data_IF_964562820623
#
_entry.id   IF_964562820623
#
_cell.length_a   1.000
_cell.length_b   1.000
_cell.length_c   1.000
_cell.angle_alpha   90.00
_cell.angle_beta   90.00
_cell.angle_gamma   90.00
#
_symmetry.space_group_name_H-M   'P 1'
#
loop_
_entity.id
_entity.type
_entity.pdbx_description
1 polymer ?
#
# COMPACT_ATOMS: atom_id res chain seq x y z
N UNK A 1 24.49 -2.65 2.07
CA UNK A 1 23.16 -2.58 1.79
C UNK A 1 22.41 -2.61 3.28
N UNK A 2 21.58 -1.26 3.65
CA UNK A 2 21.50 -0.96 5.21
C UNK A 2 21.12 -2.34 6.18
N UNK A 3 21.41 -2.06 7.11
CA UNK A 3 21.06 -3.43 8.22
C UNK A 3 19.20 -2.91 8.52
N UNK A 4 18.93 -1.71 8.08
CA UNK A 4 17.51 -1.71 8.28
C UNK A 4 16.28 -2.77 7.76
N UNK A 5 15.01 -1.90 7.92
CA UNK A 5 13.73 -3.48 7.92
C UNK A 5 13.76 -3.58 6.39
N UNK A 6 12.53 -4.96 5.52
CA UNK A 6 11.94 -4.45 4.50
C UNK A 6 11.09 -4.08 4.68
N UNK A 7 10.65 -3.39 3.79
CA UNK A 7 9.48 -2.64 3.83
C UNK A 7 8.86 -2.93 2.60
N UNK A 8 7.38 -3.43 2.89
CA UNK A 8 6.74 -4.46 1.96
C UNK A 8 5.00 -3.53 1.99
N UNK A 9 5.07 -3.31 0.32
CA UNK A 9 3.30 -2.57 0.44
C UNK A 9 2.27 -3.79 0.28
N UNK A 10 1.33 -3.20 1.12
CA UNK A 10 0.12 -4.12 1.62
C UNK A 10 -1.21 -3.96 1.01
N UNK A 11 -1.63 -4.27 0.25
CA UNK A 11 -3.04 -3.96 0.29
C UNK A 11 -4.23 -5.02 -0.21
N UNK A 12 -3.33 -6.31 0.22
CA UNK A 12 -4.38 -7.79 0.49
C UNK A 12 -4.84 -8.09 -1.00
N UNK A 13 -4.50 -7.77 -1.70
CA UNK A 13 -4.29 -8.11 -2.99
C UNK A 13 -3.25 -9.37 -3.17
N UNK A 14 -3.93 -10.28 -4.54
CA UNK A 14 -3.21 -11.33 -4.97
C UNK A 14 -1.22 -11.24 -4.94
N UNK A 15 -1.08 -9.55 -5.81
CA UNK A 15 0.16 -9.34 -5.97
C UNK A 15 1.20 -9.04 -4.50
N UNK A 16 0.12 -8.29 -3.94
CA UNK A 16 1.11 -7.87 -2.04
C UNK A 16 0.97 -9.36 -1.73
N UNK A 17 0.18 -10.20 -1.72
CA UNK A 17 0.33 -11.71 -1.15
C UNK A 17 1.72 -12.08 -1.04
N UNK A 18 1.58 -12.06 -3.07
CA UNK A 18 2.99 -12.59 -3.14
C UNK A 18 4.37 -12.19 -3.18
N UNK A 19 3.89 -10.48 -2.65
CA UNK A 19 5.46 -9.88 -2.47
C UNK A 19 5.89 -10.06 -0.80
N UNK A 20 4.61 -10.58 0.26
CA UNK A 20 4.92 -10.83 1.73
C UNK A 20 6.16 -12.25 1.28
N UNK A 21 5.23 -13.03 0.48
CA UNK A 21 5.87 -14.50 0.33
C UNK A 21 7.15 -13.99 0.05
N UNK A 22 7.73 -13.94 -0.78
CA UNK A 22 9.10 -13.76 -1.92
C UNK A 22 9.66 -12.71 -0.92
N UNK A 23 9.54 -11.92 -0.08
CA UNK A 23 10.58 -11.09 0.81
C UNK A 23 10.68 -12.16 2.01
N UNK A 24 9.66 -12.56 2.49
CA UNK A 24 9.75 -13.81 3.62
C UNK A 24 11.12 -14.79 3.05
N UNK A 25 10.96 -15.43 2.03
CA UNK A 25 11.72 -16.33 1.36
C UNK A 25 13.47 -15.63 1.28
N UNK A 26 13.11 -14.27 1.02
CA UNK A 26 14.56 -13.74 0.55
C UNK A 26 15.46 -13.17 1.33
N UNK A 27 14.78 -12.47 2.57
CA UNK A 27 15.17 -11.61 3.66
C UNK A 27 14.21 -12.70 5.46
N UNK A 28 13.97 -13.62 5.72
CA UNK A 28 13.75 -14.05 7.01
C UNK A 28 14.94 -14.62 7.74
N UNK A 29 15.23 -14.12 8.60
CA UNK A 29 14.55 -13.58 9.63
C UNK A 29 14.12 -12.44 9.85
N UNK A 30 13.96 -11.38 8.90
CA UNK A 30 14.71 -10.30 8.91
C UNK A 30 13.68 -9.55 9.43
N UNK A 31 13.60 -7.98 10.25
CA UNK A 31 12.89 -6.93 10.45
C UNK A 31 12.38 -6.71 8.96
N UNK A 32 10.62 -6.80 9.03
CA UNK A 32 9.55 -6.13 8.16
C UNK A 32 8.76 -5.45 8.66
N UNK A 33 8.11 -4.20 7.92
CA UNK A 33 7.25 -3.46 7.85
C UNK A 33 5.97 -3.59 7.12
N UNK A 34 4.90 -4.55 7.08
CA UNK A 34 3.88 -4.51 6.32
C UNK A 34 3.13 -3.03 6.27
N UNK A 35 2.79 -2.34 5.27
CA UNK A 35 2.98 -0.86 5.12
C UNK A 35 1.68 -1.22 4.59
N UNK A 36 0.36 -0.22 5.25
CA UNK A 36 -0.68 -0.31 4.01
C UNK A 36 -1.38 1.65 4.52
N UNK A 37 -1.27 1.66 2.58
CA UNK A 37 -1.61 2.83 2.69
C UNK A 37 -2.79 3.22 2.24
N UNK A 38 -3.69 3.75 2.80
CA UNK A 38 -5.11 4.57 2.93
C UNK A 38 -5.18 6.02 2.57
N UNK A 39 -6.10 6.10 1.79
CA UNK A 39 -6.61 7.83 1.25
C UNK A 39 -7.72 8.49 2.68
N UNK A 40 -6.74 9.34 3.18
CA UNK A 40 -7.61 9.80 4.29
C UNK A 40 -8.05 10.97 3.80
N UNK A 41 -9.99 11.24 4.59
CA UNK A 41 -10.43 12.83 3.82
C UNK A 41 -10.55 12.77 2.46
N UNK A 42 -10.86 11.50 1.84
CA UNK A 42 -11.33 11.39 0.50
C UNK A 42 -12.95 11.38 0.54
N UNK A 43 -13.75 11.16 1.98
CA UNK A 43 -14.84 10.82 2.02
C UNK A 43 -15.47 13.18 1.83
N UNK A 44 -14.01 13.22 2.93
CA UNK A 44 -14.64 14.62 2.83
C UNK A 44 -14.39 15.53 1.26
N UNK A 45 -13.73 15.20 1.13
CA UNK A 45 -13.18 15.77 -0.48
C UNK A 45 -14.81 15.81 -1.53
N UNK A 46 -15.44 14.33 -1.51
CA UNK A 46 -16.69 14.26 -1.72
C UNK A 46 -17.97 15.53 -0.99
N UNK A 47 -17.74 15.70 -0.22
CA UNK A 47 -18.88 17.08 0.80
C UNK A 47 -18.47 18.40 0.11
N UNK A 48 -16.95 18.48 -0.39
CA UNK A 48 -16.79 19.94 -0.75
C UNK A 48 -17.37 19.87 -2.42
N UNK A 49 -17.64 19.26 -3.06
CA UNK A 49 -18.17 18.93 -4.50
C UNK A 49 -19.04 19.84 -4.45
N UNK A 50 -19.04 20.58 -5.93
CA UNK A 50 -20.32 21.68 -5.54
C UNK A 50 -21.31 20.59 -6.24
N UNK A 51 -22.54 20.26 -5.94
CA UNK A 51 -23.35 19.45 -6.65
C UNK A 51 -24.47 20.06 -7.46
N UNK A 52 -23.80 21.04 -8.52
CA UNK A 52 -24.06 21.17 -9.90
C UNK A 52 -23.27 21.26 -11.20
N UNK A 53 -22.00 20.08 -10.86
CA UNK A 53 -20.84 20.69 -11.34
C UNK A 53 -20.90 18.93 -12.35
N UNK A 54 -21.45 18.09 -12.22
CA UNK A 54 -22.12 16.82 -13.18
C UNK A 54 -23.43 16.40 -12.73
N UNK A 55 -24.16 15.87 -13.59
CA UNK A 55 -25.53 15.57 -13.37
C UNK A 55 -25.49 14.10 -12.76
N UNK A 56 -24.65 13.90 -11.29
CA UNK A 56 -25.06 12.99 -10.71
C UNK A 56 -26.05 12.76 -9.87
N UNK A 57 -26.74 12.42 -9.78
CA UNK A 57 -28.12 12.20 -8.74
C UNK A 57 -28.20 11.15 -7.64
N UNK A 58 -27.05 11.51 -7.02
CA UNK A 58 -26.92 11.37 -5.42
C UNK A 58 -25.71 12.32 -4.37
N UNK A 59 -26.86 13.02 -3.48
CA UNK A 59 -25.87 13.90 -2.74
C UNK A 59 -24.69 13.60 -2.23
N UNK A 60 -23.55 14.40 -2.06
CA UNK A 60 -22.67 14.48 -1.65
C UNK A 60 -22.84 13.66 -0.04
N UNK A 61 -22.27 13.19 0.21
CA UNK A 61 -22.31 12.66 1.64
C UNK A 61 -22.15 13.84 2.96
N UNK A 62 -23.44 13.89 3.96
CA UNK A 62 -22.49 14.90 4.83
C UNK A 62 -22.28 14.65 5.71
N UNK A 63 -21.51 15.36 6.39
CA UNK A 63 -20.17 15.91 7.17
C UNK A 63 -20.59 14.13 8.16
N UNK A 64 -21.63 13.75 8.38
CA UNK A 64 -21.97 12.81 9.81
C UNK A 64 -21.10 11.22 9.12
N UNK A 65 -21.67 11.34 7.73
CA UNK A 65 -21.70 10.08 6.70
C UNK A 65 -20.05 10.27 6.55
N UNK A 66 -19.51 11.06 5.86
CA UNK A 66 -18.16 11.43 5.46
C UNK A 66 -17.06 10.81 6.49
N UNK A 67 -17.41 11.49 7.80
CA UNK A 67 -16.50 11.34 8.97
C UNK A 67 -16.69 9.20 9.22
N UNK A 68 -17.81 8.78 9.11
CA UNK A 68 -18.33 7.50 9.17
C UNK A 68 -17.27 6.42 7.72
N UNK A 69 -17.50 6.89 6.83
CA UNK A 69 -16.71 6.19 5.80
C UNK A 69 -15.83 6.36 6.09
N UNK A 70 -14.67 7.58 6.30
CA UNK A 70 -13.15 7.64 6.40
C UNK A 70 -12.74 6.79 7.61
N UNK A 71 -13.83 6.35 9.10
CA UNK A 71 -13.14 5.70 9.70
C UNK A 71 -13.04 4.22 9.46
N UNK A 72 -14.58 3.77 8.67
CA UNK A 72 -14.43 2.79 7.97
C UNK A 72 -12.92 2.58 7.23
N UNK A 73 -12.86 3.04 6.27
CA UNK A 73 -11.65 2.87 5.53
C UNK A 73 -10.25 2.84 6.45
N UNK A 74 -10.40 3.75 7.48
CA UNK A 74 -9.47 3.30 8.18
C UNK A 74 -8.93 1.93 9.21
N UNK A 75 -10.30 1.27 9.57
CA UNK A 75 -10.63 0.25 9.81
C UNK A 75 -9.83 -0.55 9.14
N UNK A 76 -10.85 -0.96 8.20
CA UNK A 76 -10.10 -1.75 6.75
C UNK A 76 -8.39 -1.79 6.57
N UNK A 77 -8.23 -0.68 6.53
CA UNK A 77 -6.86 -0.44 6.71
C UNK A 77 -5.88 -1.14 7.34
N UNK A 78 -6.29 -0.86 9.04
CA UNK A 78 -5.71 -1.53 9.75
C UNK A 78 -5.94 -2.94 10.05
N UNK A 79 -7.30 -3.90 9.61
CA UNK A 79 -7.47 -4.71 9.22
C UNK A 79 -6.40 -5.74 8.37
N UNK A 80 -6.13 -4.91 7.25
CA UNK A 80 -5.24 -5.40 5.97
C UNK A 80 -3.56 -5.43 6.44
N UNK A 81 -3.35 -4.34 7.61
CA UNK A 81 -1.91 -4.47 8.24
C UNK A 81 -2.04 -5.83 8.78
N UNK A 82 -2.50 -5.80 9.70
CA UNK A 82 -2.86 -7.25 10.88
C UNK A 82 -2.78 -8.96 9.99
N UNK A 83 -3.75 -8.39 9.00
CA UNK A 83 -3.19 -9.64 7.94
C UNK A 83 -1.95 -9.71 6.74
N UNK A 84 -1.55 -8.66 6.54
CA UNK A 84 -0.02 -8.50 6.04
C UNK A 84 0.76 -9.28 7.31
N UNK A 85 1.10 -8.54 8.70
CA UNK A 85 1.42 -8.99 9.34
C UNK A 85 1.78 -10.48 9.67
N UNK A 86 0.50 -11.21 9.52
CA UNK A 86 0.74 -12.38 10.02
C UNK A 86 1.19 -13.49 8.97
N UNK A 87 1.04 -12.86 7.35
CA UNK A 87 1.52 -13.88 6.22
C UNK A 87 2.94 -13.43 6.43
N UNK A 88 3.43 -12.49 6.80
CA UNK A 88 4.96 -11.95 7.02
C UNK A 88 5.68 -12.96 8.48
N UNK A 89 4.84 -13.05 9.45
CA UNK A 89 5.12 -13.84 10.21
C UNK A 89 5.26 -14.93 10.32
N UNK A 90 4.59 -15.66 9.27
CA UNK A 90 4.02 -17.28 8.67
C UNK A 90 5.12 -17.82 8.19
N UNK A 91 5.64 -16.84 7.07
CA UNK A 91 6.99 -17.00 6.14
C UNK A 91 8.11 -16.42 7.04
N UNK A 92 8.04 -16.04 8.38
CA UNK A 92 9.46 -16.15 9.14
C UNK A 92 10.14 -14.97 8.96
N UNK A 93 9.15 -13.64 8.52
CA UNK A 93 10.15 -12.34 9.39
C UNK A 93 9.29 -11.93 10.39
N UNK A 94 10.17 -11.15 11.10
CA UNK A 94 10.19 -10.36 12.35
C UNK A 94 9.36 -9.04 11.97
N UNK A 95 7.48 -9.13 12.11
CA UNK A 95 7.15 -8.22 10.84
C UNK A 95 6.34 -7.19 11.84
N UNK A 96 6.01 -6.09 11.95
CA UNK A 96 5.25 -5.21 12.23
C UNK A 96 4.48 -4.70 11.19
N UNK A 97 3.04 -3.95 11.71
CA UNK A 97 1.78 -3.47 10.85
C UNK A 97 2.18 -1.90 11.13
N UNK A 98 2.14 -1.14 9.89
CA UNK A 98 2.05 0.54 9.97
C UNK A 98 0.99 1.06 9.09
N UNK A 99 -0.05 1.48 9.16
CA UNK A 99 -1.32 2.31 8.47
C UNK A 99 -0.65 3.34 8.61
N UNK A 100 -0.47 4.34 7.33
CA UNK A 100 -0.38 5.63 7.12
C UNK A 100 -1.01 6.15 5.67
N UNK A 101 -1.49 7.17 6.13
CA UNK A 101 -2.43 8.61 5.01
C UNK A 101 -1.68 8.20 3.77
N UNK A 102 -1.82 8.42 2.93
CA UNK A 102 -1.07 8.86 1.45
C UNK A 102 -0.72 9.96 1.82
N UNK A 103 0.48 10.41 0.98
CA UNK A 103 1.07 11.49 0.82
C UNK A 103 0.27 12.17 -0.63
N UNK A 104 0.99 12.29 -2.01
CA UNK A 104 0.50 12.80 -3.34
C UNK A 104 -0.16 11.25 -3.97
N UNK A 105 0.73 10.34 -3.54
CA UNK A 105 0.49 8.67 -4.04
C UNK A 105 1.31 8.05 -2.85
N UNK A 106 0.59 6.75 -3.44
CA UNK A 106 1.43 6.11 -2.33
C UNK A 106 2.65 5.38 -2.59
N UNK A 107 3.43 5.78 -3.59
CA UNK A 107 4.87 5.55 -3.68
C UNK A 107 5.37 6.41 -3.29
N UNK A 108 4.91 7.96 -2.93
CA UNK A 108 5.21 8.92 -2.57
C UNK A 108 5.44 8.47 -1.06
N UNK A 109 4.15 7.93 0.09
CA UNK A 109 4.46 7.57 1.20
C UNK A 109 5.40 6.17 1.66
N UNK A 110 5.69 5.32 0.32
CA UNK A 110 6.57 4.41 0.51
C UNK A 110 7.71 4.93 0.53
N UNK A 111 7.79 5.44 -0.33
CA UNK A 111 9.71 6.10 -0.64
C UNK A 111 9.96 7.05 0.77
N UNK A 112 9.12 7.76 0.95
CA UNK A 112 9.08 8.78 2.56
C UNK A 112 9.68 7.72 3.90
N UNK A 113 8.38 6.48 4.12
CA UNK A 113 8.92 5.79 4.86
C UNK A 113 10.43 5.02 4.91
N UNK A 114 10.43 4.61 3.62
CA UNK A 114 11.44 4.15 3.39
C UNK A 114 13.24 5.02 3.66
N UNK A 115 13.11 6.08 3.22
CA UNK A 115 13.98 6.69 4.00
C UNK A 115 13.82 7.65 5.05
N UNK A 116 13.08 7.50 5.78
CA UNK A 116 13.04 7.27 7.68
C UNK A 116 13.34 6.47 8.00
N UNK A 117 12.63 5.12 8.09
CA UNK A 117 13.38 3.58 8.16
C UNK A 117 14.66 3.46 8.28
N UNK A 118 15.61 3.64 7.28
CA UNK A 118 16.76 3.71 6.43
C UNK A 118 16.21 1.92 5.86
N UNK A 119 15.10 1.76 5.42
CA UNK A 119 14.83 0.38 4.94
C UNK A 119 15.98 0.08 4.06
N UNK A 120 15.91 -1.37 3.88
CA UNK A 120 17.34 -2.27 3.16
C UNK A 120 16.64 -2.46 1.79
N UNK A 121 15.45 -2.75 1.45
CA UNK A 121 14.43 -3.13 0.36
C UNK A 121 13.02 -2.47 1.03
N UNK A 122 12.53 -2.05 -0.62
CA UNK A 122 11.41 -1.44 -0.47
C UNK A 122 10.79 -2.51 -1.59
N UNK A 123 9.75 -3.84 -1.10
CA UNK A 123 8.79 -4.70 -1.70
C UNK A 123 7.50 -4.26 -2.26
N UNK A 124 7.62 -4.53 -3.29
CA UNK A 124 6.15 -3.84 -4.06
C UNK A 124 5.40 -5.18 -4.86
N UNK A 125 4.31 -5.58 -5.03
CA UNK A 125 3.73 -6.39 -5.74
C UNK A 125 2.93 -5.30 -7.19
N UNK A 126 2.96 -5.96 -8.28
CA UNK A 126 2.36 -5.50 -9.39
C UNK A 126 1.35 -6.29 -9.74
N UNK A 127 0.22 -5.43 -10.21
CA UNK A 127 -0.97 -5.27 -10.31
C UNK A 127 -1.41 -5.42 -11.24
N UNK A 128 -2.77 -6.68 -11.81
CA UNK A 128 -3.01 -5.89 -13.73
C UNK A 128 -4.61 -5.38 -13.34
N UNK A 129 -4.86 -4.32 -14.16
CA UNK A 129 -6.11 -3.93 -14.37
C UNK A 129 -6.04 -4.23 -15.53
N UNK A 130 -7.39 -5.58 -16.20
CA UNK A 130 -7.88 -6.00 -17.31
C UNK A 130 -6.88 -6.88 -18.21
N UNK A 131 -7.83 -7.07 -19.29
CA UNK A 131 -7.25 -8.55 -20.24
C UNK A 131 -6.57 -7.44 -21.54
N UNK A 132 -5.93 -6.30 -21.09
CA UNK A 132 -4.66 -6.09 -22.11
C UNK A 132 -3.37 -6.33 -21.46
N UNK A 133 -2.74 -7.02 -21.96
CA UNK A 133 -2.10 -8.49 -20.92
C UNK A 133 -0.47 -8.38 -21.20
N UNK A 134 -0.03 -7.43 -21.90
CA UNK A 134 1.66 -7.47 -22.52
C UNK A 134 1.90 -5.80 -21.79
N UNK A 135 2.75 -6.08 -20.67
CA UNK A 135 4.21 -5.03 -20.07
C UNK A 135 4.27 -4.00 -19.64
N UNK A 136 2.89 -3.75 -18.88
CA UNK A 136 2.71 -2.81 -18.03
C UNK A 136 2.94 -3.00 -16.62
N UNK A 137 4.06 -2.64 -15.99
CA UNK A 137 4.19 -2.23 -14.54
C UNK A 137 2.92 -1.23 -14.08
N UNK A 138 2.47 -1.69 -12.69
CA UNK A 138 1.57 -0.40 -11.95
C UNK A 138 2.38 0.60 -11.72
N UNK A 139 1.27 1.50 -11.21
CA UNK A 139 1.63 2.88 -11.51
C UNK A 139 2.62 3.02 -10.33
N UNK A 140 1.92 2.06 -9.06
CA UNK A 140 3.02 2.66 -7.74
C UNK A 140 4.34 2.12 -8.23
N UNK A 141 4.87 0.33 -9.04
CA UNK A 141 5.84 0.25 -8.95
C UNK A 141 6.51 0.71 -9.41
N UNK A 142 5.99 1.09 -10.90
CA UNK A 142 6.94 2.30 -11.59
C UNK A 142 7.47 2.98 -10.56
N UNK A 143 6.69 4.15 -10.01
CA UNK A 143 7.14 5.31 -9.52
C UNK A 143 8.05 4.97 -8.51
N UNK A 144 8.05 3.77 -7.57
CA UNK A 144 8.67 3.35 -6.50
C UNK A 144 10.59 2.82 -7.21
N UNK A 145 10.21 2.21 -8.44
CA UNK A 145 11.71 2.30 -9.13
C UNK A 145 12.35 3.05 -9.64
N UNK A 146 11.76 3.99 -9.81
CA UNK A 146 12.33 5.33 -10.50
C UNK A 146 12.86 6.03 -9.27
N UNK A 147 12.79 6.06 -8.59
CA UNK A 147 12.62 6.86 -7.41
C UNK A 147 13.09 6.78 -5.56
N UNK A 148 13.16 5.21 -5.77
CA UNK A 148 13.52 4.48 -4.47
C UNK A 148 14.71 5.19 -3.63
N UNK A 149 14.58 5.78 -2.48
CA UNK A 149 16.53 5.58 -1.42
C UNK A 149 17.20 4.53 -1.65
N UNK A 150 16.44 3.03 -1.66
CA UNK A 150 16.92 2.07 -1.72
C UNK A 150 16.63 0.99 -3.07
N UNK A 151 17.61 -0.34 -2.80
CA UNK A 151 16.98 -1.59 -3.16
C UNK A 151 15.33 -1.60 -3.30
N UNK A 152 14.82 -2.63 -4.56
CA UNK A 152 13.49 -2.04 -4.90
C UNK A 152 13.33 -3.87 -5.78
N UNK A 153 12.60 -4.98 -4.83
CA UNK A 153 12.07 -5.57 -4.88
C UNK A 153 10.25 -5.65 -5.36
N UNK A 154 10.55 -6.17 -6.92
CA UNK A 154 8.92 -6.27 -7.64
C UNK A 154 8.89 -7.58 -7.65
N UNK A 155 7.34 -7.63 -7.05
CA UNK A 155 6.79 -9.14 -7.49
C UNK A 155 5.78 -9.29 -8.29
N UNK A 156 5.82 -10.18 -8.73
CA UNK A 156 4.81 -9.90 -10.04
C UNK A 156 3.73 -10.98 -9.57
N UNK A 157 2.30 -10.68 -9.56
CA UNK A 157 1.28 -11.41 -9.42
C UNK A 157 1.21 -12.79 -10.65
N UNK A 158 1.92 -13.94 -10.04
CA UNK A 158 2.02 -14.77 -10.72
C UNK A 158 0.37 -15.51 -11.59
N UNK A 159 0.69 -16.35 -12.20
CA UNK A 159 -0.57 -16.55 -12.94
C UNK A 159 -1.77 -16.93 -12.10
#
# INVERSE_FOLDING_TARGET
MSSGPVLIGFDGGPASQRAVHEAATLFAPRRALAVVVWEAGQAFDLTLLPTRAFDVPLGSPDLRTAVELDKAMYEEAQRLARWGVQLAIDGGLEAEGLVVADDLTVADTLMRLAKERDAAVVVVGTHRHGRLAELLLGSTARSVIERAPCPVLVVRAGE
#
